data_IF_805957018640
#
_entry.id   IF_805957018640
#
_cell.length_a   1.000
_cell.length_b   1.000
_cell.length_c   1.000
_cell.angle_alpha   90.00
_cell.angle_beta   90.00
_cell.angle_gamma   90.00
#
_symmetry.space_group_name_H-M   'P 1'
#
loop_
_entity.id
_entity.type
_entity.pdbx_description
1 polymer ?
#
# COMPACT_ATOMS: atom_id res chain seq x y z
N UNK A 1 -20.21 1.18 -14.83
CA UNK A 1 -20.98 1.65 -14.04
C UNK A 1 -21.54 2.88 -14.00
N UNK A 2 -23.38 3.03 -14.15
CA UNK A 2 -23.13 4.30 -14.32
C UNK A 2 -23.21 5.24 -12.65
N UNK A 3 -23.02 5.24 -11.91
CA UNK A 3 -23.08 5.57 -10.37
C UNK A 3 -22.48 4.45 -9.46
N UNK A 4 -21.96 5.35 -8.10
CA UNK A 4 -21.43 4.36 -7.07
C UNK A 4 -22.15 3.43 -6.62
N UNK A 5 -23.77 3.41 -6.43
CA UNK A 5 -24.74 2.66 -5.98
C UNK A 5 -24.91 1.73 -6.54
N UNK A 6 -24.68 1.92 -8.15
CA UNK A 6 -24.80 0.36 -8.92
C UNK A 6 -23.35 -0.62 -8.29
N UNK A 7 -22.24 0.16 -8.25
CA UNK A 7 -21.00 -0.58 -7.98
C UNK A 7 -21.40 -1.19 -6.74
N UNK A 8 -22.01 -0.75 -5.72
CA UNK A 8 -22.35 -0.89 -4.36
C UNK A 8 -22.97 -2.20 -4.64
N UNK A 9 -24.46 -1.80 -5.36
CA UNK A 9 -25.17 -3.45 -5.37
C UNK A 9 -24.41 -4.74 -6.00
N UNK A 10 -23.25 -4.08 -6.93
CA UNK A 10 -22.61 -5.22 -8.24
C UNK A 10 -21.67 -6.06 -6.81
N UNK A 11 -21.48 -5.20 -6.16
CA UNK A 11 -20.33 -5.81 -4.76
C UNK A 11 -21.29 -6.18 -3.77
N UNK A 12 -22.21 -6.17 -3.86
CA UNK A 12 -23.10 -6.89 -2.64
C UNK A 12 -23.51 -8.10 -2.56
N UNK A 13 -24.49 -8.28 -4.64
CA UNK A 13 -24.47 -9.44 -5.23
C UNK A 13 -23.44 -9.92 -5.51
N UNK A 14 -22.18 -9.84 -4.83
CA UNK A 14 -20.66 -10.87 -5.75
C UNK A 14 -20.61 -11.20 -6.92
N UNK A 15 -21.13 -10.27 -7.68
CA UNK A 15 -20.84 -10.00 -9.42
C UNK A 15 -19.49 -9.69 -9.86
N UNK A 16 -18.95 -8.31 -8.97
CA UNK A 16 -17.49 -7.99 -8.81
C UNK A 16 -16.89 -8.19 -7.54
N UNK A 17 -15.56 -8.47 -7.66
CA UNK A 17 -14.93 -8.56 -6.94
C UNK A 17 -13.59 -7.11 -6.41
N UNK A 18 -13.08 -6.11 -5.31
CA UNK A 18 -12.90 -5.35 -4.56
C UNK A 18 -11.79 -4.56 -5.59
N UNK A 19 -10.74 -5.90 -6.46
CA UNK A 19 -9.73 -5.48 -7.27
C UNK A 19 -9.95 -5.28 -8.90
N UNK A 20 -11.35 -5.70 -9.05
CA UNK A 20 -11.97 -5.73 -10.33
C UNK A 20 -11.40 -4.10 -10.98
N UNK A 21 -11.12 -3.93 -12.22
CA UNK A 21 -10.84 -2.54 -13.17
C UNK A 21 -12.49 -2.32 -13.75
N UNK A 22 -12.53 -1.08 -13.16
CA UNK A 22 -14.04 -1.10 -13.83
C UNK A 22 -13.95 1.19 -14.51
N UNK A 23 -14.96 0.94 -15.14
CA UNK A 23 -14.94 2.62 -16.00
C UNK A 23 -16.35 3.13 -14.76
N UNK A 24 -16.44 4.00 -14.12
CA UNK A 24 -17.29 4.32 -13.59
C UNK A 24 -17.12 6.08 -13.75
N UNK A 25 -18.62 6.31 -13.61
CA UNK A 25 -19.30 8.30 -13.65
C UNK A 25 -19.06 8.35 -11.94
N UNK A 26 -18.38 9.24 -11.65
CA UNK A 26 -17.85 9.44 -9.97
C UNK A 26 -18.89 11.57 -10.24
N UNK A 27 -19.74 11.59 -9.29
CA UNK A 27 -19.64 13.26 -9.23
C UNK A 27 -18.99 13.78 -8.04
N UNK A 28 -17.86 14.74 -8.41
CA UNK A 28 -17.03 15.47 -7.81
C UNK A 28 -17.79 16.98 -7.55
N UNK A 29 -17.02 17.39 -6.53
CA UNK A 29 -17.59 18.69 -5.82
C UNK A 29 -15.85 19.52 -6.45
N UNK A 30 -16.03 20.71 -7.04
CA UNK A 30 -14.89 21.43 -7.53
C UNK A 30 -15.57 22.75 -6.83
N UNK A 31 -14.62 23.62 -6.18
CA UNK A 31 -14.96 24.57 -5.92
C UNK A 31 -14.71 26.14 -7.12
N UNK A 32 -15.72 26.97 -7.30
CA UNK A 32 -15.56 27.57 -8.02
C UNK A 32 -14.65 29.18 -7.50
N UNK A 33 -14.70 30.12 -8.35
CA UNK A 33 -13.99 31.53 -8.07
C UNK A 33 -15.06 31.97 -7.00
N UNK A 34 -16.41 32.01 -7.53
CA UNK A 34 -17.20 32.38 -6.07
C UNK A 34 -16.98 31.63 -4.75
N UNK A 35 -16.26 30.43 -4.56
CA UNK A 35 -16.36 29.35 -3.57
C UNK A 35 -17.59 28.86 -3.23
N UNK A 36 -18.09 28.67 -4.55
CA UNK A 36 -19.12 27.57 -4.45
C UNK A 36 -19.15 26.52 -5.13
N UNK A 37 -19.47 25.41 -4.62
CA UNK A 37 -19.40 23.61 -4.77
C UNK A 37 -20.14 23.26 -6.08
N UNK A 38 -19.56 23.11 -6.82
CA UNK A 38 -20.44 22.57 -8.26
C UNK A 38 -20.24 21.42 -8.58
N UNK A 39 -21.16 20.70 -8.80
CA UNK A 39 -20.92 19.11 -9.44
C UNK A 39 -20.58 18.78 -10.70
N UNK A 40 -19.62 18.30 -10.97
CA UNK A 40 -18.90 17.97 -12.13
C UNK A 40 -18.94 15.93 -12.30
N UNK A 41 -19.51 15.71 -13.42
CA UNK A 41 -19.84 14.45 -13.59
C UNK A 41 -18.46 13.68 -14.06
N UNK A 42 -17.80 13.28 -13.55
CA UNK A 42 -16.28 13.01 -14.83
C UNK A 42 -16.18 11.01 -14.76
N UNK A 43 -15.91 10.66 -15.80
CA UNK A 43 -15.81 9.17 -15.88
C UNK A 43 -14.20 9.25 -15.70
N UNK A 44 -14.49 7.98 -15.05
CA UNK A 44 -13.03 7.32 -14.55
C UNK A 44 -12.17 5.91 -14.34
N UNK A 45 -11.19 5.33 -15.18
CA UNK A 45 -10.69 4.04 -14.89
C UNK A 45 -10.21 3.91 -13.53
N UNK A 46 -10.76 2.93 -12.54
CA UNK A 46 -10.60 2.76 -11.49
C UNK A 46 -10.92 1.68 -10.59
N UNK A 47 -10.94 1.16 -9.77
CA UNK A 47 -11.39 -0.53 -9.33
C UNK A 47 -12.37 -0.63 -8.11
N UNK A 48 -13.26 -1.03 -8.14
CA UNK A 48 -14.42 -1.23 -7.23
C UNK A 48 -14.21 -0.77 -5.88
N UNK A 49 -13.12 -1.25 -5.51
CA UNK A 49 -12.49 -0.64 -3.64
C UNK A 49 -12.49 0.90 -3.98
N UNK A 50 -11.34 1.50 -4.89
CA UNK A 50 -11.50 3.01 -5.37
C UNK A 50 -12.79 3.67 -5.09
N UNK A 51 -13.72 3.24 -6.12
CA UNK A 51 -14.87 3.99 -6.36
C UNK A 51 -16.01 3.65 -5.22
N UNK A 52 -15.92 2.64 -3.98
CA UNK A 52 -16.45 2.75 -3.01
C UNK A 52 -15.88 3.38 -2.19
N UNK A 53 -14.33 4.66 -1.96
CA UNK A 53 -13.92 4.91 -1.44
C UNK A 53 -14.18 6.59 -1.57
N UNK A 54 -14.89 6.28 -2.73
CA UNK A 54 -14.94 7.84 -3.50
C UNK A 54 -16.17 8.72 -2.51
N UNK A 55 -17.19 7.24 -1.59
CA UNK A 55 -18.33 7.95 -1.09
C UNK A 55 -17.72 9.12 0.02
N UNK A 56 -16.34 8.55 0.72
CA UNK A 56 -15.69 9.20 2.31
C UNK A 56 -15.43 10.53 1.84
N UNK A 57 -15.30 10.61 0.78
CA UNK A 57 -14.40 12.12 -0.01
C UNK A 57 -15.07 13.16 0.84
N UNK A 58 -13.96 14.09 1.31
CA UNK A 58 -14.60 15.60 1.56
C UNK A 58 -15.23 16.23 -0.12
N UNK A 59 -16.06 16.83 0.32
CA UNK A 59 -16.14 18.32 -1.22
C UNK A 59 -14.84 18.64 -1.26
N UNK A 60 -14.58 19.02 -2.50
CA UNK A 60 -13.14 19.43 -2.86
C UNK A 60 -12.24 18.83 -3.22
N UNK A 61 -12.40 17.78 -2.60
CA UNK A 61 -11.15 16.66 -2.87
C UNK A 61 -11.05 16.30 -4.14
N UNK A 62 -10.27 16.35 -5.26
CA UNK A 62 -10.23 15.73 -6.38
C UNK A 62 -9.78 13.60 -6.17
N UNK A 63 -11.37 13.19 -6.63
CA UNK A 63 -10.61 11.93 -6.72
C UNK A 63 -9.62 11.04 -7.14
N UNK A 64 -8.56 12.09 -8.14
CA UNK A 64 -7.18 11.54 -8.55
C UNK A 64 -6.61 11.02 -6.94
N UNK A 65 -6.73 12.02 -5.67
CA UNK A 65 -5.84 11.60 -4.73
C UNK A 65 -6.35 9.79 -4.20
N UNK A 66 -7.58 9.06 -4.68
CA UNK A 66 -8.20 8.32 -3.95
C UNK A 66 -7.26 6.82 -5.73
N UNK A 67 -7.39 7.11 -6.68
CA UNK A 67 -7.54 7.16 -7.28
C UNK A 67 -5.86 5.93 -7.94
N UNK A 68 -4.93 5.44 -7.00
CA UNK A 68 -3.96 4.76 -6.90
C UNK A 68 -3.77 3.85 -5.59
N UNK A 69 -2.59 3.36 -5.51
CA UNK A 69 -2.60 2.56 -4.08
C UNK A 69 -1.87 2.97 -3.38
N UNK A 70 -3.31 3.52 -2.36
CA UNK A 70 -3.31 4.08 -1.07
C UNK A 70 -2.64 3.17 0.19
N UNK A 71 -1.16 3.38 0.00
CA UNK A 71 0.19 3.08 0.82
C UNK A 71 -0.28 3.86 2.23
N UNK A 72 0.28 3.36 3.21
CA UNK A 72 0.76 4.60 4.77
C UNK A 72 1.17 6.50 4.19
N UNK A 73 2.06 6.53 3.55
CA UNK A 73 2.69 7.54 2.18
C UNK A 73 1.34 8.57 1.76
N UNK A 74 0.74 7.69 1.02
CA UNK A 74 -0.32 7.94 0.39
C UNK A 74 -1.50 8.57 1.39
N UNK A 75 -1.86 8.18 1.76
CA UNK A 75 -2.86 8.31 3.18
C UNK A 75 -2.65 9.96 4.10
N UNK A 76 -1.22 9.92 4.23
CA UNK A 76 -0.80 10.85 5.17
C UNK A 76 -0.66 12.22 4.14
N UNK A 77 -0.79 11.92 2.78
CA UNK A 77 -0.92 13.03 1.82
C UNK A 77 -2.32 13.04 1.62
N UNK A 78 -3.54 12.14 1.80
CA UNK A 78 -4.47 12.26 1.59
C UNK A 78 -5.18 13.28 2.54
N UNK A 79 -4.65 12.98 3.66
CA UNK A 79 -5.68 14.15 4.87
C UNK A 79 -5.14 15.13 4.76
N UNK A 80 -3.53 15.65 4.64
CA UNK A 80 -3.11 16.94 3.92
C UNK A 80 -3.77 17.19 3.20
N UNK A 81 -3.65 17.14 2.32
CA UNK A 81 -4.34 17.64 0.99
C UNK A 81 -6.02 17.74 1.09
N UNK A 82 -6.87 17.05 2.05
CA UNK A 82 -7.87 17.25 3.13
C UNK A 82 -7.79 19.07 3.40
N UNK A 83 -6.96 18.58 4.58
CA UNK A 83 -6.65 19.68 5.11
C UNK A 83 -6.62 21.26 4.37
N UNK A 84 -5.96 21.32 3.51
CA UNK A 84 -5.70 22.46 2.42
C UNK A 84 -7.15 22.54 1.84
N UNK A 85 -7.82 21.46 1.12
CA UNK A 85 -8.38 22.23 0.21
C UNK A 85 -9.70 22.25 1.26
N UNK A 86 -10.16 21.34 1.98
CA UNK A 86 -11.53 21.36 2.68
C UNK A 86 -11.67 21.80 4.02
N UNK A 87 -10.58 22.05 4.46
CA UNK A 87 -10.40 22.62 5.72
C UNK A 87 -10.42 21.78 6.88
N UNK A 88 -10.33 22.19 8.30
CA UNK A 88 -9.86 21.50 9.77
C UNK A 88 -11.72 20.31 9.68
N UNK A 89 -13.14 21.15 9.68
CA UNK A 89 -13.80 20.55 10.29
C UNK A 89 -14.21 19.06 9.41
N UNK A 90 -14.36 19.04 8.11
CA UNK A 90 -14.57 18.31 6.88
C UNK A 90 -12.91 17.04 6.68
N UNK A 91 -11.81 17.54 7.41
CA UNK A 91 -10.97 16.52 7.75
C UNK A 91 -11.25 15.09 8.57
N UNK A 92 -11.54 16.39 9.95
CA UNK A 92 -11.77 15.35 10.71
C UNK A 92 -12.94 14.34 10.66
N UNK A 93 -14.21 14.83 10.15
CA UNK A 93 -15.16 13.64 9.73
C UNK A 93 -14.27 12.71 8.68
N UNK A 94 -13.92 13.31 8.03
CA UNK A 94 -13.07 12.21 6.72
C UNK A 94 -12.14 11.10 7.65
N UNK A 95 -10.92 11.60 8.33
CA UNK A 95 -10.32 11.03 9.07
C UNK A 95 -11.17 9.95 10.11
N UNK A 96 -12.26 10.01 10.43
CA UNK A 96 -12.70 9.20 10.80
C UNK A 96 -13.46 8.08 10.10
N UNK A 97 -13.81 8.37 9.19
CA UNK A 97 -14.73 7.78 7.94
C UNK A 97 -13.60 6.61 7.75
N UNK A 98 -12.45 7.02 7.13
CA UNK A 98 -11.91 6.58 6.65
C UNK A 98 -11.28 5.43 7.72
N UNK A 99 -11.23 5.93 8.78
CA UNK A 99 -11.02 4.65 10.16
C UNK A 99 -11.60 3.79 10.01
N UNK A 100 -13.17 3.95 9.92
CA UNK A 100 -14.18 3.49 9.92
C UNK A 100 -13.95 1.93 8.33
N UNK A 101 -14.07 2.57 7.67
CA UNK A 101 -14.63 1.96 6.06
C UNK A 101 -13.02 1.42 6.15
N UNK A 102 -11.57 1.58 7.07
CA UNK A 102 -10.55 1.36 6.84
C UNK A 102 -10.67 -0.15 7.28
N UNK A 103 -11.16 -0.13 8.97
CA UNK A 103 -11.54 -1.27 9.82
C UNK A 103 -12.62 -2.53 9.32
N UNK A 104 -13.63 -2.04 8.76
CA UNK A 104 -14.62 -2.65 8.25
C UNK A 104 -14.33 -3.50 6.86
N UNK A 105 -13.19 -3.03 5.72
CA UNK A 105 -12.49 -3.43 4.77
C UNK A 105 -11.70 -4.90 5.33
N UNK A 106 -10.82 -4.47 6.67
CA UNK A 106 -9.59 -4.90 6.82
C UNK A 106 -10.40 -5.97 7.66
N UNK A 107 -11.39 -6.25 8.03
CA UNK A 107 -12.29 -7.19 9.10
C UNK A 107 -12.53 -8.54 7.71
N UNK A 108 -13.16 -7.57 6.41
CA UNK A 108 -13.46 -8.60 5.93
C UNK A 108 -12.47 -9.37 4.65
N UNK A 109 -11.35 -8.79 4.76
CA UNK A 109 -10.56 -9.27 4.43
C UNK A 109 -10.17 -10.47 4.67
N UNK A 110 -9.84 -10.96 5.66
CA UNK A 110 -9.38 -11.98 6.72
C UNK A 110 -7.79 -12.28 6.46
N UNK A 111 -7.11 -11.31 6.45
CA UNK A 111 -5.43 -11.49 6.18
C UNK A 111 -4.79 -11.86 7.81
N UNK A 112 -4.51 -13.08 7.39
CA UNK A 112 -3.79 -13.60 8.17
C UNK A 112 -2.49 -14.06 7.47
N UNK A 113 -1.96 -14.70 9.03
CA UNK A 113 -0.15 -15.05 8.30
C UNK A 113 -0.03 -16.42 9.23
N UNK A 114 0.70 -17.26 8.49
CA UNK A 114 0.91 -18.65 8.55
C UNK A 114 2.65 -19.09 8.29
N UNK A 115 3.20 -20.09 8.98
CA UNK A 115 4.72 -20.05 9.52
C UNK A 115 4.91 -20.77 7.20
N UNK A 116 3.96 -21.13 6.56
CA UNK A 116 4.29 -21.14 5.05
C UNK A 116 3.82 -20.07 4.39
N UNK A 117 3.29 -18.91 5.11
CA UNK A 117 3.81 -17.32 4.03
C UNK A 117 5.29 -17.19 4.21
N UNK A 118 6.29 -17.42 5.19
CA UNK A 118 7.35 -17.29 5.50
C UNK A 118 8.35 -18.24 4.08
N UNK A 119 8.26 -17.60 2.91
CA UNK A 119 9.07 -18.36 1.65
C UNK A 119 11.10 -18.68 1.89
N UNK A 120 11.52 -19.57 1.91
CA UNK A 120 12.74 -20.09 1.99
C UNK A 120 13.46 -19.97 0.96
N UNK A 121 14.22 -18.87 0.34
CA UNK A 121 14.71 -18.88 -1.04
C UNK A 121 15.66 -20.38 -1.29
N UNK A 122 15.45 -20.86 -2.32
CA UNK A 122 16.10 -22.11 -2.70
C UNK A 122 17.53 -22.08 -2.40
N UNK A 123 18.41 -21.28 -2.88
CA UNK A 123 19.43 -20.68 -2.67
C UNK A 123 20.42 -20.09 -1.71
N UNK A 124 19.41 -20.28 -0.88
CA UNK A 124 20.22 -20.09 0.75
C UNK A 124 20.88 -21.33 0.98
N UNK A 125 20.58 -22.43 0.98
CA UNK A 125 21.77 -23.85 1.41
C UNK A 125 23.14 -23.52 0.22
N UNK A 126 22.94 -23.17 -0.94
CA UNK A 126 24.17 -23.23 -1.35
C UNK A 126 24.83 -21.74 -1.53
N UNK A 127 24.60 -20.55 -1.12
CA UNK A 127 24.93 -19.74 -0.34
C UNK A 127 25.70 -19.75 0.97
N UNK A 128 25.10 -20.30 1.77
CA UNK A 128 25.59 -20.79 3.20
C UNK A 128 26.91 -21.89 2.99
N UNK A 129 26.87 -22.74 1.78
CA UNK A 129 27.88 -24.01 2.03
C UNK A 129 29.00 -23.08 0.96
N UNK A 130 29.26 -21.95 -0.02
CA UNK A 130 30.05 -21.24 -0.35
C UNK A 130 30.86 -20.12 0.44
N UNK A 131 30.10 -19.26 1.61
CA UNK A 131 30.43 -18.54 2.85
C UNK A 131 30.99 -19.71 3.70
N UNK A 132 30.54 -20.62 3.76
CA UNK A 132 31.28 -21.81 4.57
C UNK A 132 32.75 -22.12 4.21
N UNK A 133 32.85 -22.58 2.47
CA UNK A 133 33.79 -22.94 2.16
C UNK A 133 34.95 -22.00 2.10
N UNK A 134 34.50 -20.67 1.87
CA UNK A 134 35.26 -19.25 2.28
C UNK A 134 35.75 -18.98 3.43
N UNK A 135 35.20 -19.23 4.33
CA UNK A 135 36.11 -18.99 5.97
C UNK A 135 36.57 -20.44 6.54
N UNK A 136 36.53 -21.29 5.58
CA UNK A 136 37.34 -22.80 5.76
C UNK A 136 38.54 -22.24 5.05
N UNK A 137 38.59 -21.83 4.05
CA UNK A 137 40.13 -21.64 3.26
C UNK A 137 40.53 -20.08 4.29
N UNK A 138 40.13 -19.46 4.67
CA UNK A 138 40.62 -18.70 5.46
C UNK A 138 41.05 -18.88 6.86
N UNK A 139 40.71 -20.05 7.45
CA UNK A 139 40.82 -20.89 8.47
C UNK A 139 42.38 -21.66 8.35
N UNK A 140 42.13 -22.28 6.81
CA UNK A 140 43.47 -22.98 6.67
C UNK A 140 44.63 -22.15 6.11
N UNK A 141 44.16 -21.08 5.47
CA UNK A 141 45.46 -19.57 5.40
C UNK A 141 46.22 -19.50 6.76
N UNK A 142 45.29 -19.04 8.36
CA UNK A 142 45.21 -18.70 9.19
C UNK A 142 46.60 -19.92 9.83
N UNK A 143 46.20 -21.22 9.45
CA UNK A 143 46.92 -22.67 10.63
C UNK A 143 48.02 -22.91 9.66
N UNK A 144 48.70 -22.04 8.35
CA UNK A 144 49.78 -21.97 7.90
C UNK A 144 50.15 -21.04 8.19
N UNK A 145 49.83 -20.13 8.99
CA UNK A 145 50.77 -18.59 8.61
C UNK A 145 50.60 -17.70 8.14
N UNK A 146 49.94 -17.97 7.11
CA UNK A 146 50.02 -16.25 5.75
C UNK A 146 48.93 -15.32 6.51
N UNK A 147 48.23 -15.28 7.37
CA UNK A 147 47.33 -14.33 7.66
C UNK A 147 47.41 -14.05 9.37
N UNK A 148 47.38 -12.95 9.98
CA UNK A 148 46.82 -13.09 11.28
C UNK A 148 45.68 -12.82 11.75
N UNK A 149 45.79 -13.21 12.96
CA UNK A 149 44.62 -13.47 13.72
C UNK A 149 43.56 -12.14 13.65
N UNK A 150 44.01 -10.95 13.50
CA UNK A 150 43.25 -9.86 13.23
C UNK A 150 42.47 -9.53 11.43
N UNK A 151 42.93 -10.04 10.61
CA UNK A 151 42.89 -10.16 9.21
C UNK A 151 41.75 -11.31 9.10
N UNK A 152 42.13 -12.44 9.80
CA UNK A 152 41.33 -13.61 9.59
C UNK A 152 39.67 -13.16 10.48
N UNK A 153 39.67 -12.81 11.35
CA UNK A 153 38.21 -12.26 11.89
C UNK A 153 38.02 -11.22 11.30
N UNK A 154 38.77 -10.29 10.72
CA UNK A 154 37.91 -9.30 9.54
C UNK A 154 36.92 -9.89 8.53
N UNK A 155 38.22 -10.92 7.55
CA UNK A 155 38.24 -11.33 6.19
C UNK A 155 36.97 -12.06 6.62
N UNK A 156 36.68 -12.86 8.04
CA UNK A 156 35.37 -14.11 8.49
C UNK A 156 34.39 -13.42 8.53
N UNK A 157 33.85 -11.95 9.34
CA UNK A 157 33.28 -10.82 9.30
C UNK A 157 32.54 -10.64 7.90
N UNK A 158 33.35 -10.19 6.76
CA UNK A 158 33.43 -9.68 5.52
C UNK A 158 32.61 -10.99 4.87
N UNK A 159 32.91 -12.01 4.58
CA UNK A 159 32.15 -13.26 3.99
C UNK A 159 30.39 -13.63 4.30
N UNK A 160 30.60 -13.19 5.80
CA UNK A 160 28.59 -13.24 6.47
C UNK A 160 28.06 -12.01 6.60
#
# INVERSE_FOLDING_TARGET
FADVKEVHRAYHTKQVELGTKITVRLREWVKNEAGEFEPVVNRYETTVGRALLSEILPKGLPFEYVNKALKKKEISKLINASFRLCGLRDTVIFADHLMYTGFGFAAKGGISIAVDDMEIPKEKAALLAEANAEVKEIEDQYRQGLVTNGERYNKVVDIW
#
